data_IF_660133675540
#
_entry.id   IF_660133675540
#
_cell.length_a   1.000
_cell.length_b   1.000
_cell.length_c   1.000
_cell.angle_alpha   90.00
_cell.angle_beta   90.00
_cell.angle_gamma   90.00
#
_symmetry.space_group_name_H-M   'P 1'
#
loop_
_entity.id
_entity.type
_entity.pdbx_description
1 polymer ?
#
# COMPACT_ATOMS: atom_id res chain seq x y z
N UNK A 1 17.56 -19.83 6.57
CA UNK A 1 16.09 -19.60 6.78
C UNK A 1 15.69 -18.83 5.46
N UNK A 2 14.53 -19.47 4.77
CA UNK A 2 14.27 -18.30 4.13
C UNK A 2 13.14 -17.19 4.59
N UNK A 3 12.95 -16.29 3.07
CA UNK A 3 12.41 -15.26 3.92
C UNK A 3 10.48 -15.56 4.28
N UNK A 4 9.87 -16.43 3.63
CA UNK A 4 9.12 -16.75 3.91
C UNK A 4 9.10 -17.85 5.27
N UNK A 5 10.30 -18.07 6.08
CA UNK A 5 10.23 -18.95 7.08
C UNK A 5 10.20 -17.61 8.03
N UNK A 6 10.65 -16.66 7.84
CA UNK A 6 11.42 -15.37 8.60
C UNK A 6 10.12 -14.38 8.89
N UNK A 7 8.89 -14.64 7.84
CA UNK A 7 7.36 -14.11 7.95
C UNK A 7 6.72 -15.25 9.24
N UNK A 8 6.81 -15.94 8.64
CA UNK A 8 6.02 -16.91 9.71
C UNK A 8 6.30 -16.92 11.08
N UNK A 9 7.77 -17.00 10.90
CA UNK A 9 8.59 -16.67 13.01
C UNK A 9 7.74 -15.52 13.27
N UNK A 10 7.48 -14.09 13.00
CA UNK A 10 7.34 -13.07 13.04
C UNK A 10 5.86 -12.96 13.65
N UNK A 11 4.90 -14.07 12.67
CA UNK A 11 3.35 -14.15 13.22
C UNK A 11 3.22 -15.43 14.02
N UNK A 12 4.20 -16.00 14.56
CA UNK A 12 4.04 -17.07 15.73
C UNK A 12 4.23 -15.89 17.22
N UNK A 13 2.97 -16.81 18.23
CA UNK A 13 2.55 -16.45 19.21
C UNK A 13 1.67 -17.29 20.55
N UNK A 14 1.54 -16.96 21.15
CA UNK A 14 0.80 -18.17 22.23
C UNK A 14 -0.35 -18.75 21.56
N UNK A 15 -1.02 -17.83 20.71
CA UNK A 15 -2.64 -18.35 20.22
C UNK A 15 -2.17 -18.43 18.67
N UNK A 16 -0.84 -18.73 18.27
CA UNK A 16 -0.51 -19.07 16.84
C UNK A 16 0.84 -19.74 16.62
N UNK A 17 1.05 -20.79 17.77
CA UNK A 17 2.14 -21.04 17.62
C UNK A 17 2.87 -21.97 16.40
N UNK A 18 2.27 -22.26 15.60
CA UNK A 18 2.71 -22.47 14.11
C UNK A 18 2.95 -21.32 12.76
N UNK A 19 2.27 -20.19 13.38
CA UNK A 19 2.37 -18.80 12.44
C UNK A 19 1.88 -19.37 11.09
N UNK A 20 0.45 -20.09 11.11
CA UNK A 20 -0.59 -19.60 10.24
C UNK A 20 -1.14 -18.64 10.09
N UNK A 21 -0.95 -18.45 8.99
CA UNK A 21 -1.89 -17.13 8.19
C UNK A 21 -3.47 -17.16 8.50
N UNK A 22 -3.65 -18.10 8.32
CA UNK A 22 -5.43 -18.68 8.75
C UNK A 22 -5.00 -18.74 10.38
N UNK A 23 -5.52 -17.90 11.14
CA UNK A 23 -5.41 -17.86 12.54
C UNK A 23 -6.63 -19.24 13.56
N UNK A 24 -5.61 -19.82 14.05
CA UNK A 24 -6.02 -21.15 14.67
C UNK A 24 -7.42 -20.77 15.42
N UNK A 25 -7.28 -19.75 16.28
CA UNK A 25 -8.59 -19.37 17.16
C UNK A 25 -9.54 -18.33 16.42
N UNK A 26 -8.82 -17.40 16.21
CA UNK A 26 -10.41 -15.86 15.40
C UNK A 26 -10.48 -16.59 13.98
N UNK A 27 -9.87 -17.85 13.30
CA UNK A 27 -10.45 -17.90 12.35
C UNK A 27 -10.38 -17.08 10.91
N UNK A 28 -9.96 -15.89 11.15
CA UNK A 28 -9.48 -14.80 10.17
C UNK A 28 -8.29 -15.42 9.61
N UNK A 29 -7.96 -14.92 8.03
CA UNK A 29 -7.29 -15.04 7.03
C UNK A 29 -6.13 -13.98 7.41
N UNK A 30 -5.25 -14.01 7.29
CA UNK A 30 -4.51 -12.29 7.58
C UNK A 30 -4.05 -12.29 6.22
N UNK A 31 -3.94 -11.14 5.93
CA UNK A 31 -3.15 -10.48 4.94
C UNK A 31 -1.63 -10.36 5.08
N UNK A 32 -0.65 -10.45 3.88
CA UNK A 32 0.64 -9.93 3.66
C UNK A 32 0.72 -8.92 3.28
N UNK A 33 1.14 -7.96 3.91
CA UNK A 33 1.57 -6.73 3.65
C UNK A 33 3.12 -6.62 2.99
N UNK A 34 3.39 -6.45 1.66
CA UNK A 34 4.83 -5.91 1.03
C UNK A 34 4.74 -4.04 1.15
N UNK A 35 6.04 -3.55 2.32
CA UNK A 35 5.92 -2.37 2.39
C UNK A 35 7.27 -2.25 2.93
N UNK A 36 7.73 -0.84 2.84
CA UNK A 36 9.61 -0.39 3.25
C UNK A 36 10.19 -0.10 1.94
N UNK A 37 10.88 0.55 1.93
CA UNK A 37 11.44 0.89 0.32
C UNK A 37 10.45 0.92 -0.97
N UNK A 38 10.22 0.53 -2.13
CA UNK A 38 9.51 0.50 -2.63
C UNK A 38 9.77 -1.32 -2.86
N UNK A 39 8.49 -2.11 -2.77
CA UNK A 39 8.36 -3.62 -3.03
C UNK A 39 8.24 -3.85 -4.29
N UNK A 40 8.04 -3.28 -5.47
CA UNK A 40 7.90 -2.99 -6.74
C UNK A 40 9.33 -3.43 -7.48
N UNK A 41 9.78 -2.93 -6.70
CA UNK A 41 11.82 -3.13 -7.53
C UNK A 41 11.45 -4.37 -8.22
N UNK A 42 12.46 -4.78 -9.20
CA UNK A 42 12.85 -6.00 -10.03
C UNK A 42 13.23 -7.06 -8.78
N UNK A 43 14.35 -6.46 -8.07
CA UNK A 43 14.41 -7.68 -6.99
C UNK A 43 13.41 -7.50 -5.93
N UNK A 44 12.21 -7.18 -5.62
CA UNK A 44 11.32 -7.06 -4.73
C UNK A 44 10.64 -8.07 -5.55
N UNK A 45 9.80 -7.93 -6.71
CA UNK A 45 9.16 -8.49 -7.39
C UNK A 45 9.48 -10.25 -7.35
N UNK A 46 10.75 -9.93 -7.70
CA UNK A 46 10.54 -12.24 -7.59
C UNK A 46 11.07 -12.18 -6.22
N UNK A 47 11.54 -11.87 -5.21
CA UNK A 47 11.43 -11.93 -3.74
C UNK A 47 10.10 -12.21 -3.24
N UNK A 48 8.99 -11.61 -3.92
CA UNK A 48 7.17 -11.66 -3.51
C UNK A 48 7.45 -12.93 -4.16
N UNK A 49 7.31 -13.22 -5.55
CA UNK A 49 7.23 -14.92 -6.08
C UNK A 49 7.78 -15.88 -5.45
N UNK A 50 8.91 -16.05 -4.99
CA UNK A 50 9.64 -16.96 -3.89
C UNK A 50 8.89 -16.57 -2.48
N UNK A 51 8.65 -15.34 -2.18
CA UNK A 51 8.10 -15.94 -0.49
C UNK A 51 6.69 -16.61 -1.02
N UNK A 52 5.77 -16.44 -1.53
CA UNK A 52 4.25 -16.87 -2.51
C UNK A 52 4.68 -18.17 -2.26
N UNK A 53 4.99 -18.66 -3.57
CA UNK A 53 5.91 -19.85 -3.92
C UNK A 53 6.33 -21.03 -2.45
N UNK A 54 7.08 -20.07 -1.73
CA UNK A 54 7.64 -21.22 -0.38
C UNK A 54 6.14 -21.07 0.33
N UNK A 55 5.63 -20.54 0.84
CA UNK A 55 4.72 -20.29 1.52
C UNK A 55 3.48 -20.85 1.28
N UNK A 56 3.22 -21.24 -0.47
CA UNK A 56 2.16 -22.61 -1.08
C UNK A 56 3.02 -23.86 -0.58
N UNK A 57 4.25 -24.43 -1.00
CA UNK A 57 4.53 -25.54 -0.34
C UNK A 57 4.33 -25.79 1.37
N UNK A 58 4.74 -24.75 1.70
CA UNK A 58 4.06 -24.74 3.62
C UNK A 58 2.63 -24.82 3.34
N UNK A 59 1.61 -25.07 2.66
CA UNK A 59 -0.19 -25.23 2.95
C UNK A 59 -0.42 -23.51 3.79
N UNK A 60 0.13 -22.33 3.87
CA UNK A 60 0.42 -21.46 4.42
C UNK A 60 0.13 -20.53 3.80
N UNK A 61 -0.85 -19.89 3.22
CA UNK A 61 -1.01 -18.87 2.38
C UNK A 61 -2.20 -17.86 2.87
N UNK A 62 -1.34 -16.60 2.74
CA UNK A 62 -2.59 -15.16 3.33
C UNK A 62 -3.87 -15.31 2.62
N UNK A 63 -4.48 -14.79 3.08
CA UNK A 63 -5.66 -14.49 2.34
C UNK A 63 -5.70 -13.40 1.67
N UNK A 64 -5.09 -12.29 1.36
CA UNK A 64 -4.50 -11.45 0.60
C UNK A 64 -3.62 -10.71 0.78
N UNK A 65 -2.59 -10.12 -0.29
CA UNK A 65 -1.65 -9.57 -0.63
C UNK A 65 -1.75 -8.09 -0.88
N UNK A 66 -0.65 -7.32 -0.19
CA UNK A 66 -0.97 -5.96 -0.30
C UNK A 66 0.47 -5.11 -0.65
N UNK A 67 0.44 -4.58 -2.06
CA UNK A 67 1.67 -3.71 -2.25
C UNK A 67 1.40 -2.19 -1.69
N UNK A 68 2.20 -1.70 -0.97
CA UNK A 68 2.59 -0.16 -0.56
C UNK A 68 3.35 0.11 -1.27
N UNK A 69 3.06 0.95 -2.62
CA UNK A 69 4.38 0.83 -3.49
C UNK A 69 3.82 2.73 -3.89
N UNK A 70 4.81 3.46 -4.48
CA UNK A 70 4.93 4.66 -4.77
C UNK A 70 4.73 5.16 -6.73
N UNK A 71 4.04 3.79 -7.10
CA UNK A 71 3.47 3.80 -8.26
C UNK A 71 4.51 4.54 -9.64
N UNK A 72 5.67 3.77 -8.94
CA UNK A 72 7.00 4.35 -10.54
C UNK A 72 7.68 2.85 -10.89
N UNK A 73 7.35 2.09 -10.76
CA UNK A 73 7.78 0.25 -10.95
C UNK A 73 7.32 -0.13 -11.89
N UNK A 74 7.75 -0.25 -13.04
CA UNK A 74 6.83 -1.39 -13.92
C UNK A 74 6.75 -2.72 -13.91
N UNK A 75 5.97 -3.28 -13.68
CA UNK A 75 6.11 -4.80 -13.84
C UNK A 75 6.57 -5.71 -14.55
N UNK A 76 7.33 -6.18 -14.25
CA UNK A 76 8.02 -7.38 -15.09
C UNK A 76 6.78 -8.51 -15.57
N UNK A 77 6.56 -9.09 -17.09
CA UNK A 77 6.09 -10.12 -17.56
C UNK A 77 6.00 -10.96 -16.35
N UNK A 78 6.98 -11.66 -16.11
CA UNK A 78 7.06 -13.00 -15.46
C UNK A 78 5.87 -12.91 -14.30
N UNK A 79 6.02 -11.42 -13.50
CA UNK A 79 5.12 -10.82 -12.27
C UNK A 79 3.97 -10.78 -12.53
N UNK A 80 3.76 -10.32 -13.64
CA UNK A 80 2.52 -10.27 -14.38
C UNK A 80 1.29 -11.94 -14.69
N UNK A 81 2.14 -12.72 -15.02
CA UNK A 81 2.00 -13.35 -15.27
C UNK A 81 1.75 -14.36 -14.09
N UNK A 82 2.72 -14.55 -13.16
CA UNK A 82 2.52 -15.37 -12.03
C UNK A 82 1.32 -14.42 -11.52
N UNK A 83 0.57 -13.13 -11.38
CA UNK A 83 -0.31 -12.62 -10.55
C UNK A 83 -1.36 -13.11 -10.86
N UNK A 84 -1.68 -13.19 -12.25
CA UNK A 84 -3.05 -13.53 -12.77
C UNK A 84 -2.88 -14.98 -12.85
N UNK A 85 -1.83 -15.74 -12.20
CA UNK A 85 -1.82 -17.78 -12.06
C UNK A 85 -2.09 -17.99 -10.70
N UNK A 86 -2.60 -17.13 -9.81
CA UNK A 86 -2.42 -16.99 -8.35
C UNK A 86 -4.23 -16.87 -7.61
N UNK A 87 -4.85 -17.25 -7.08
CA UNK A 87 -5.84 -17.05 -6.42
C UNK A 87 -6.30 -16.32 -5.34
N UNK A 88 -4.68 -15.87 -4.74
CA UNK A 88 -4.71 -15.28 -3.72
C UNK A 88 -4.94 -13.58 -4.00
N UNK A 89 -5.72 -13.29 -3.03
CA UNK A 89 -6.04 -11.65 -3.70
C UNK A 89 -5.13 -10.22 -3.77
N UNK A 90 -4.76 -9.91 -4.81
CA UNK A 90 -4.04 -8.76 -4.59
C UNK A 90 -4.47 -7.02 -4.83
N UNK A 91 -4.09 -6.37 -3.91
CA UNK A 91 -4.49 -5.07 -3.55
C UNK A 91 -3.09 -4.29 -3.83
N UNK A 92 -3.19 -3.01 -4.52
CA UNK A 92 -2.74 -2.33 -4.83
C UNK A 92 -2.50 -1.04 -3.41
N UNK A 93 -1.80 -0.65 -2.72
CA UNK A 93 -2.18 1.21 -2.14
C UNK A 93 -0.92 1.93 -3.12
N UNK A 94 -1.70 2.54 -3.69
CA UNK A 94 -0.28 3.08 -4.45
C UNK A 94 -0.39 4.73 -3.94
N UNK A 95 0.97 5.13 -3.22
CA UNK A 95 0.94 6.43 -2.54
C UNK A 95 1.97 7.74 -3.86
N UNK A 96 1.50 7.90 -4.57
CA UNK A 96 2.31 9.11 -5.09
C UNK A 96 2.53 10.10 -4.73
N UNK A 97 4.14 10.52 -5.28
CA UNK A 97 4.24 11.48 -4.04
C UNK A 97 4.38 12.87 -4.78
N UNK A 98 3.67 14.08 -4.18
CA UNK A 98 3.47 14.97 -4.69
C UNK A 98 4.59 15.99 -4.41
N UNK A 99 4.49 16.89 -5.25
CA UNK A 99 5.88 17.82 -5.44
C UNK A 99 6.07 18.90 -3.99
N UNK A 100 4.41 19.56 -4.18
CA UNK A 100 3.72 20.19 -2.90
C UNK A 100 4.62 19.99 -1.53
N UNK A 101 4.56 18.49 -1.79
CA UNK A 101 4.54 17.77 -0.28
C UNK A 101 5.80 17.13 0.23
N UNK A 102 6.62 16.42 -0.89
CA UNK A 102 7.97 15.73 -0.72
C UNK A 102 9.01 16.61 -1.75
N UNK A 103 8.89 17.13 -2.20
CA UNK A 103 9.76 17.92 -3.32
C UNK A 103 10.29 16.76 -4.56
N UNK A 104 9.65 15.54 -4.80
CA UNK A 104 9.71 15.14 -6.06
C UNK A 104 9.25 15.68 -6.75
N UNK A 105 9.87 15.73 -8.13
CA UNK A 105 9.36 16.05 -9.33
C UNK A 105 8.43 15.49 -10.11
N UNK A 106 7.02 15.75 -10.02
CA UNK A 106 5.84 15.56 -10.74
C UNK A 106 5.97 14.05 -12.14
N UNK A 107 7.04 14.64 -12.76
CA UNK A 107 7.65 13.47 -13.70
C UNK A 107 8.13 12.66 -13.42
N UNK A 108 9.04 12.28 -12.38
CA UNK A 108 9.40 11.20 -11.24
C UNK A 108 8.89 10.58 -10.96
N UNK A 109 7.46 11.50 -10.20
CA UNK A 109 6.90 10.74 -8.90
C UNK A 109 4.94 10.22 -9.60
N UNK A 110 4.50 11.09 -10.67
CA UNK A 110 3.40 10.61 -11.20
C UNK A 110 3.40 9.69 -12.49
N UNK A 111 3.11 8.67 -12.61
CA UNK A 111 3.27 7.54 -13.16
C UNK A 111 1.86 6.76 -13.92
N UNK A 112 0.79 7.78 -14.18
CA UNK A 112 -0.23 6.99 -14.53
C UNK A 112 -0.45 5.90 -15.18
N UNK A 113 0.40 5.82 -16.34
CA UNK A 113 0.45 4.65 -17.75
C UNK A 113 1.46 3.33 -16.49
N UNK A 114 2.29 3.11 -15.43
CA UNK A 114 2.59 2.33 -14.91
C UNK A 114 1.18 1.62 -13.66
N UNK A 115 0.81 2.70 -13.69
CA UNK A 115 -0.54 2.23 -12.36
C UNK A 115 -1.49 1.87 -13.09
N UNK A 116 -1.67 2.26 -14.37
CA UNK A 116 -2.74 1.74 -15.01
C UNK A 116 -2.30 0.02 -15.41
N UNK A 117 -0.92 -0.05 -15.83
CA UNK A 117 -0.57 -1.57 -15.38
C UNK A 117 -1.13 -2.41 -14.51
N UNK A 118 -1.34 -1.87 -13.19
CA UNK A 118 -1.10 -2.37 -12.06
C UNK A 118 -2.76 -2.90 -12.14
N UNK A 119 -3.45 -1.91 -12.18
CA UNK A 119 -5.08 -1.88 -12.38
C UNK A 119 -5.30 -2.68 -13.15
N UNK A 120 -4.67 -3.51 -14.13
CA UNK A 120 -4.77 -4.44 -15.66
C UNK A 120 -4.62 -5.52 -14.18
N UNK A 121 -3.82 -5.67 -14.03
CA UNK A 121 -3.47 -7.06 -12.25
C UNK A 121 -4.34 -7.01 -11.83
N UNK A 122 -4.93 -5.98 -10.83
CA UNK A 122 -5.62 -6.29 -9.79
C UNK A 122 -6.75 -4.93 -9.96
N UNK A 123 -8.32 -5.07 -9.76
CA UNK A 123 -9.36 -4.43 -9.92
C UNK A 123 -9.01 -3.70 -8.65
N UNK A 124 -8.44 -4.58 -7.78
CA UNK A 124 -8.43 -4.11 -6.10
C UNK A 124 -7.05 -3.15 -5.56
N UNK A 125 -7.54 -2.01 -5.41
CA UNK A 125 -6.73 -1.50 -5.26
C UNK A 125 -6.98 0.38 -4.76
N UNK A 126 -5.94 1.52 -4.51
CA UNK A 126 -6.38 3.25 -4.15
C UNK A 126 -5.09 3.78 -4.28
N UNK A 127 -5.64 4.79 -4.78
CA UNK A 127 -4.57 6.15 -4.81
C UNK A 127 -4.51 6.47 -3.54
N UNK A 128 -3.29 6.60 -3.06
CA UNK A 128 -3.13 7.45 -1.36
C UNK A 128 -2.47 8.64 -1.36
N UNK A 129 -3.14 9.70 -1.44
CA UNK A 129 -2.18 10.80 -1.56
C UNK A 129 -2.00 11.35 -0.10
N UNK A 130 -0.94 11.84 0.31
CA UNK A 130 -0.12 12.72 1.70
C UNK A 130 -0.40 13.94 1.32
N UNK A 131 -1.53 14.41 1.80
CA UNK A 131 -1.58 15.85 1.88
C UNK A 131 -1.92 17.01 3.03
N UNK A 132 -1.57 18.22 3.37
CA UNK A 132 -2.03 19.33 4.31
C UNK A 132 -2.85 19.89 4.11
N UNK A 133 -2.92 21.13 4.75
CA UNK A 133 -4.43 22.40 4.92
C UNK A 133 -3.73 23.17 3.63
N UNK A 134 -2.90 23.50 2.92
CA UNK A 134 -2.85 23.96 1.77
C UNK A 134 -3.38 23.84 0.61
N UNK A 135 -4.16 24.94 0.04
CA UNK A 135 -4.48 24.61 -1.21
C UNK A 135 -3.97 24.16 -2.77
N UNK A 136 -2.20 24.47 -2.94
CA UNK A 136 -1.49 24.33 -3.81
C UNK A 136 -1.44 22.52 -3.60
N UNK A 137 -1.80 22.00 -2.51
CA UNK A 137 -1.30 20.62 -2.14
C UNK A 137 -2.57 19.98 -2.97
N UNK A 138 -3.71 20.31 -2.51
CA UNK A 138 -4.64 19.99 -2.81
C UNK A 138 -4.95 20.22 -4.65
N UNK A 139 -4.52 21.10 -4.69
CA UNK A 139 -4.57 21.25 -6.56
C UNK A 139 -3.76 20.50 -7.14
N UNK A 140 -2.29 20.29 -6.70
CA UNK A 140 -1.23 19.31 -7.17
C UNK A 140 -1.82 17.77 -7.15
N UNK A 141 -2.64 17.48 -6.20
CA UNK A 141 -3.39 16.28 -5.67
C UNK A 141 -4.32 15.88 -6.76
N UNK A 142 -5.50 16.79 -6.84
CA UNK A 142 -6.18 17.17 -7.86
C UNK A 142 -5.85 16.30 -9.28
N UNK A 143 -4.81 17.48 -9.98
CA UNK A 143 -4.32 16.99 -11.05
C UNK A 143 -3.63 16.18 -11.58
N UNK A 144 -3.28 15.49 -10.39
CA UNK A 144 -2.45 13.66 -9.88
C UNK A 144 -3.94 12.93 -10.19
N UNK A 145 -4.68 13.15 -9.64
CA UNK A 145 -5.81 12.51 -9.95
C UNK A 145 -6.68 12.21 -11.32
N UNK A 146 -6.89 13.53 -11.78
CA UNK A 146 -6.95 13.71 -13.48
C UNK A 146 -6.49 13.22 -13.97
N UNK A 147 -5.15 12.57 -14.23
CA UNK A 147 -4.19 11.74 -14.97
C UNK A 147 -4.08 10.65 -14.43
N UNK A 148 -4.62 10.00 -13.45
CA UNK A 148 -4.38 8.58 -13.40
C UNK A 148 -6.67 8.14 -13.68
N UNK A 149 -7.00 9.15 -13.45
CA UNK A 149 -8.73 8.73 -14.29
C UNK A 149 -8.40 8.61 -16.10
N UNK A 150 -7.50 9.78 -16.41
CA UNK A 150 -7.59 9.78 -18.07
C UNK A 150 -6.35 8.56 -18.03
N UNK A 151 -6.07 7.78 -17.70
CA UNK A 151 -4.98 6.59 -17.76
C UNK A 151 -6.09 5.32 -17.79
N UNK A 152 -7.18 4.93 -16.77
CA UNK A 152 -8.05 4.46 -16.45
C UNK A 152 -8.12 3.90 -15.30
N UNK A 153 -7.44 4.35 -14.17
CA UNK A 153 -7.41 3.96 -13.11
C UNK A 153 -8.20 4.17 -12.40
N UNK A 154 -9.53 3.64 -11.37
CA UNK A 154 -10.55 4.14 -11.31
C UNK A 154 -10.85 3.62 -9.60
N UNK A 155 -9.41 3.50 -9.25
CA UNK A 155 -9.49 3.30 -7.43
C UNK A 155 -9.37 4.01 -7.20
N UNK A 156 -10.37 3.81 -5.54
CA UNK A 156 -11.06 5.16 -4.52
C UNK A 156 -9.67 5.73 -4.70
N UNK A 157 -10.08 7.20 -4.16
CA UNK A 157 -8.90 7.59 -3.62
C UNK A 157 -8.73 8.36 -2.03
N UNK A 158 -8.00 8.00 -1.07
CA UNK A 158 -7.71 7.70 -0.29
C UNK A 158 -6.98 9.32 0.30
N UNK A 159 -6.91 9.95 0.85
CA UNK A 159 -6.52 11.12 1.73
C UNK A 159 -5.89 10.99 2.82
N UNK A 160 -4.40 10.93 2.71
CA UNK A 160 -3.77 10.72 4.41
C UNK A 160 -3.43 12.10 4.94
N UNK A 161 -3.43 12.93 5.74
CA UNK A 161 -3.14 14.13 6.73
C UNK A 161 -1.65 14.09 6.83
N UNK A 162 -0.59 14.96 6.53
CA UNK A 162 0.45 15.10 6.78
C UNK A 162 0.70 15.15 7.92
N UNK A 163 1.74 14.91 8.43
CA UNK A 163 2.22 14.69 9.70
C UNK A 163 2.95 13.09 10.48
N UNK A 164 4.05 13.64 11.12
CA UNK A 164 4.89 12.10 11.42
C UNK A 164 4.87 11.99 12.40
N UNK A 165 4.38 12.66 13.34
CA UNK A 165 3.92 12.75 14.98
C UNK A 165 3.07 12.64 15.43
N UNK A 166 2.42 12.19 16.45
CA UNK A 166 0.67 12.28 16.75
C UNK A 166 0.23 14.09 17.37
N UNK A 167 1.45 14.94 17.45
CA UNK A 167 1.22 16.44 18.08
C UNK A 167 0.57 16.82 16.22
N UNK A 168 1.46 16.39 15.36
CA UNK A 168 1.09 17.17 13.96
C UNK A 168 -0.40 16.36 13.33
N UNK A 169 -0.16 15.52 13.73
CA UNK A 169 -1.56 14.58 12.96
C UNK A 169 -2.72 15.05 13.81
N UNK A 170 -2.79 15.32 15.23
CA UNK A 170 -4.19 16.31 15.86
C UNK A 170 -4.14 17.14 15.90
N UNK A 171 -2.78 18.21 14.97
CA UNK A 171 -3.60 19.38 14.92
C UNK A 171 -4.29 19.88 13.86
N UNK A 172 -3.62 18.82 12.43
CA UNK A 172 -4.18 19.10 10.85
C UNK A 172 -5.40 18.26 10.73
N UNK A 173 -4.84 16.79 11.21
CA UNK A 173 -5.80 15.81 10.90
C UNK A 173 -7.75 15.87 10.31
N UNK A 174 -8.01 16.94 11.15
CA UNK A 174 -9.81 16.86 11.24
C UNK A 174 -9.99 17.97 9.98
N UNK A 175 -8.94 19.47 9.86
CA UNK A 175 -9.18 20.15 8.72
C UNK A 175 -8.79 19.65 7.22
N UNK A 176 -8.05 18.58 7.24
CA UNK A 176 -8.00 17.68 6.05
C UNK A 176 -9.25 16.86 5.90
N UNK A 177 -9.44 16.34 6.73
CA UNK A 177 -10.35 15.13 6.61
C UNK A 177 -11.96 16.07 6.21
N UNK A 178 -12.21 17.03 6.77
CA UNK A 178 -13.27 17.70 6.48
C UNK A 178 -13.28 18.56 4.72
N UNK A 179 -11.84 18.86 4.17
CA UNK A 179 -11.65 19.03 2.66
C UNK A 179 -11.59 18.41 1.89
N UNK A 180 -11.33 16.98 2.22
CA UNK A 180 -11.29 15.33 1.60
C UNK A 180 -12.91 14.88 1.44
N UNK A 181 -14.23 14.83 2.84
CA UNK A 181 -15.33 14.64 2.68
C UNK A 181 -15.92 15.63 1.53
N UNK A 182 -15.97 16.92 1.80
CA UNK A 182 -16.53 18.31 1.06
C UNK A 182 -15.96 17.74 -0.26
N UNK A 183 -14.64 17.04 -1.26
CA UNK A 183 -14.66 16.82 -2.35
C UNK A 183 -14.94 15.32 -3.35
N UNK A 184 -15.93 14.29 -1.54
CA UNK A 184 -15.67 13.41 -2.34
C UNK A 184 -15.02 12.06 -1.81
N UNK A 185 -13.52 12.13 -1.04
CA UNK A 185 -12.72 11.35 -1.30
C UNK A 185 -12.26 11.11 0.27
N UNK A 186 -11.73 9.88 0.71
CA UNK A 186 -11.91 9.00 1.67
C UNK A 186 -10.36 9.73 2.73
N UNK A 187 -10.74 9.12 3.84
CA UNK A 187 -9.54 9.44 4.73
C UNK A 187 -8.89 8.40 4.88
N UNK A 188 -7.51 8.74 5.38
CA UNK A 188 -6.93 7.54 5.87
C UNK A 188 -5.95 8.07 7.36
N UNK A 189 -6.09 7.48 8.53
CA UNK A 189 -5.61 7.89 9.02
C UNK A 189 -4.05 7.05 9.69
N UNK A 190 -3.14 7.67 10.39
CA UNK A 190 -1.53 6.91 10.63
C UNK A 190 -2.58 5.96 12.03
N UNK A 191 -2.77 5.10 12.21
CA UNK A 191 -3.54 4.43 13.54
C UNK A 191 -2.38 4.25 14.36
N UNK A 192 -1.10 3.67 13.78
CA UNK A 192 0.00 3.08 14.69
C UNK A 192 0.65 4.19 15.17
N UNK A 193 0.49 5.49 14.63
CA UNK A 193 1.38 6.57 14.91
C UNK A 193 0.62 7.02 16.60
N UNK A 194 -0.91 6.70 16.32
CA UNK A 194 -1.72 7.35 17.79
C UNK A 194 -1.26 5.92 18.70
N UNK A 195 -0.85 4.75 18.07
CA UNK A 195 -1.25 3.37 19.51
C UNK A 195 0.21 3.33 19.89
N UNK A 196 1.40 3.80 19.18
CA UNK A 196 2.99 3.46 19.32
C UNK A 196 3.57 4.65 18.90
N UNK A 197 3.39 5.73 18.60
CA UNK A 197 3.90 6.89 18.42
C UNK A 197 4.74 6.92 16.45
N UNK A 198 5.91 6.69 17.43
CA UNK A 198 6.95 6.60 15.82
C UNK A 198 7.91 5.38 16.20
N UNK A 199 7.59 4.33 16.81
CA UNK A 199 8.23 3.35 17.13
C UNK A 199 8.52 2.56 16.14
N UNK A 200 9.47 2.06 15.63
CA UNK A 200 10.06 1.33 14.40
C UNK A 200 9.26 0.06 14.31
N UNK A 201 8.57 -1.11 13.34
CA UNK A 201 8.57 -2.32 13.99
C UNK A 201 7.04 -2.44 14.30
N UNK A 202 6.78 -1.70 14.87
CA UNK A 202 5.07 -1.26 15.22
C UNK A 202 3.54 -1.56 14.11
#
# INVERSE_FOLDING_TARGET
STLANKIVDCIKNDSNPEGKFLHPVSKFNQHLCFTGGEPLMITGQQAVVGIYNELKRQDNLPGSMTFETNGTQKLKPEFIEWANSIDTEIFFSCSPKLFTVSGEKPEKAIKPEIVAEYAKVSSKGQLKFVVGEKDREWNEMEEAVAKFRDAGVDWPVWIMPTGAREEEQTAGAGKVAEKAFKRGYNVAARVHVYLFGNAIGT
#
